data_IF_478389432498
#
_entry.id   IF_478389432498
#
_cell.length_a   1.000
_cell.length_b   1.000
_cell.length_c   1.000
_cell.angle_alpha   90.00
_cell.angle_beta   90.00
_cell.angle_gamma   90.00
#
_symmetry.space_group_name_H-M   'P 1'
#
loop_
_entity.id
_entity.type
_entity.pdbx_description
1 polymer ?
#
# COMPACT_ATOMS: atom_id res chain seq x y z
N UNK A 1 12.10 28.71 27.49
CA UNK A 1 12.81 28.20 26.05
C UNK A 1 13.56 26.93 26.19
N UNK A 2 13.21 25.57 25.84
CA UNK A 2 14.25 24.78 25.26
C UNK A 2 13.99 24.24 24.31
N UNK A 3 14.63 23.73 23.23
CA UNK A 3 14.64 23.28 22.54
C UNK A 3 14.01 22.11 21.95
N UNK A 4 13.19 22.01 21.55
CA UNK A 4 12.65 20.45 21.14
C UNK A 4 13.57 20.40 19.85
N UNK A 5 14.60 19.74 20.18
CA UNK A 5 15.76 18.77 19.19
C UNK A 5 14.85 17.64 18.42
N UNK A 6 13.97 18.12 17.84
CA UNK A 6 13.21 17.03 16.61
C UNK A 6 14.60 15.63 15.93
N UNK A 7 13.89 14.59 16.22
CA UNK A 7 15.17 13.37 15.62
C UNK A 7 15.00 13.96 14.46
N UNK A 8 16.31 14.37 13.96
CA UNK A 8 16.56 14.11 13.26
C UNK A 8 16.28 12.90 12.32
N UNK A 9 15.22 13.23 10.83
CA UNK A 9 14.68 11.79 10.19
C UNK A 9 15.89 11.50 9.45
N UNK A 10 16.20 9.88 10.48
CA UNK A 10 17.18 9.14 9.86
C UNK A 10 16.78 8.91 8.82
N UNK A 11 17.68 8.83 7.71
CA UNK A 11 17.43 8.54 5.71
C UNK A 11 18.21 7.01 5.87
N UNK A 12 18.13 5.86 6.48
CA UNK A 12 18.69 5.22 6.39
C UNK A 12 19.44 4.99 5.13
N UNK A 13 20.52 5.34 5.10
CA UNK A 13 21.32 5.32 4.19
C UNK A 13 21.66 3.74 3.45
N UNK A 14 20.85 3.42 2.19
CA UNK A 14 21.54 2.46 1.72
C UNK A 14 20.60 1.14 2.08
N UNK A 15 19.67 -0.27 1.64
CA UNK A 15 19.84 -0.45 0.06
C UNK A 15 18.49 -0.69 -0.19
N UNK A 16 18.13 -0.70 -1.52
CA UNK A 16 17.00 -1.31 -2.05
C UNK A 16 15.94 -0.68 -1.80
N UNK A 17 15.36 0.38 -0.92
CA UNK A 17 14.47 0.84 -0.98
C UNK A 17 13.34 0.60 -1.61
N UNK A 18 12.05 0.29 -2.20
CA UNK A 18 10.94 -0.01 -3.06
C UNK A 18 10.06 0.68 -2.19
N UNK A 19 9.26 1.56 -2.76
CA UNK A 19 8.20 2.40 -2.07
C UNK A 19 7.27 1.41 -2.93
N UNK A 20 6.22 1.72 -2.25
CA UNK A 20 4.57 0.97 -2.01
C UNK A 20 3.63 2.16 -2.40
N UNK A 21 3.01 1.95 -3.83
CA UNK A 21 2.64 3.42 -3.77
C UNK A 21 1.10 2.98 -3.97
N UNK A 22 -0.04 2.89 -3.37
CA UNK A 22 -1.02 2.89 -3.00
C UNK A 22 -1.97 3.51 -3.86
N UNK A 23 -3.12 3.81 -4.64
CA UNK A 23 -3.94 4.74 -5.39
C UNK A 23 -5.04 4.54 -4.77
N UNK A 24 -5.76 5.46 -4.50
CA UNK A 24 -6.77 5.43 -3.04
C UNK A 24 -7.78 6.45 -3.83
N UNK A 25 -8.90 6.03 -4.21
CA UNK A 25 -10.16 6.78 -4.83
C UNK A 25 -10.49 7.31 -3.49
N UNK A 26 -10.72 8.56 -2.98
CA UNK A 26 -11.51 9.52 -1.84
C UNK A 26 -12.80 9.47 -2.44
N UNK A 27 -13.07 10.27 -4.04
CA UNK A 27 -14.23 10.12 -4.33
C UNK A 27 -13.97 10.25 -5.99
N UNK A 28 -15.24 10.04 -7.04
CA UNK A 28 -15.41 9.77 -7.96
C UNK A 28 -14.31 10.57 -9.10
N UNK A 29 -13.77 11.99 -8.43
CA UNK A 29 -12.97 12.27 -9.53
C UNK A 29 -11.88 12.76 -8.70
N UNK A 30 -11.59 12.15 -7.38
CA UNK A 30 -10.04 12.56 -6.85
C UNK A 30 -9.19 10.87 -6.46
N UNK A 31 -8.14 10.88 -7.16
CA UNK A 31 -7.23 9.94 -6.42
C UNK A 31 -6.30 10.45 -5.69
N UNK A 32 -5.98 9.95 -4.65
CA UNK A 32 -4.99 9.91 -3.94
C UNK A 32 -3.70 8.76 -3.91
N UNK A 33 -2.46 10.00 -4.06
CA UNK A 33 -1.18 8.27 -3.83
C UNK A 33 -0.89 8.59 -2.19
N UNK A 34 -0.33 7.30 -2.03
CA UNK A 34 -0.32 7.03 -0.84
C UNK A 34 1.02 6.01 -0.90
N UNK A 35 2.04 6.70 0.04
CA UNK A 35 3.19 6.52 -0.40
C UNK A 35 3.60 5.08 0.88
N UNK A 36 4.16 4.13 1.04
CA UNK A 36 4.40 2.98 2.14
C UNK A 36 6.10 2.84 1.34
N UNK A 37 6.33 2.66 2.86
CA UNK A 37 8.11 1.81 2.54
C UNK A 37 8.03 0.37 2.63
N UNK A 38 6.47 0.12 3.72
CA UNK A 38 7.02 -1.63 4.13
C UNK A 38 5.42 -2.43 3.13
N UNK A 39 5.71 -3.34 2.45
CA UNK A 39 4.49 -3.92 2.07
C UNK A 39 3.72 -4.64 2.71
N UNK A 40 4.26 -5.53 4.01
CA UNK A 40 3.48 -6.16 4.67
C UNK A 40 2.53 -5.47 5.55
N UNK A 41 2.70 -4.25 6.04
CA UNK A 41 2.15 -3.18 6.47
C UNK A 41 0.55 -2.81 5.94
N UNK A 42 1.03 -2.15 4.50
CA UNK A 42 0.42 -1.76 3.55
C UNK A 42 -0.51 -2.59 3.41
N UNK A 43 -0.47 -4.27 3.25
CA UNK A 43 -1.29 -4.95 3.22
C UNK A 43 -2.30 -5.02 4.50
N UNK A 44 -1.48 -5.43 5.29
CA UNK A 44 -2.00 -4.97 6.75
C UNK A 44 -3.34 -3.69 6.65
N UNK A 45 -3.08 -3.02 6.32
CA UNK A 45 -3.74 -1.25 6.14
C UNK A 45 -4.72 -1.26 5.23
N UNK A 46 -4.56 -2.45 4.08
CA UNK A 46 -5.85 -2.23 2.93
C UNK A 46 -6.58 -3.10 3.74
N UNK A 47 -6.59 -4.54 4.50
CA UNK A 47 -7.48 -5.47 4.81
C UNK A 47 -8.30 -4.80 6.30
N UNK A 48 -7.32 -4.25 6.90
CA UNK A 48 -7.73 -2.96 7.78
C UNK A 48 -9.00 -1.85 7.87
N UNK A 49 -8.89 -1.76 6.52
CA UNK A 49 -9.65 -0.54 6.21
C UNK A 49 -9.13 0.88 6.13
N UNK A 50 -7.74 1.32 5.96
CA UNK A 50 -7.33 2.64 6.57
C UNK A 50 -7.07 3.08 5.35
N UNK A 51 -7.78 2.60 4.19
CA UNK A 51 -8.01 3.17 2.64
C UNK A 51 -9.75 3.01 2.10
N UNK A 52 -9.75 3.90 1.69
CA UNK A 52 -11.28 4.51 0.46
C UNK A 52 -11.58 3.39 -0.29
N UNK A 53 -11.20 3.23 -1.19
CA UNK A 53 -11.34 2.55 -2.32
C UNK A 53 -10.17 2.44 -3.32
N UNK A 54 -9.12 1.39 -2.59
CA UNK A 54 -7.82 1.15 -3.05
C UNK A 54 -7.90 0.72 -4.76
N UNK A 55 -7.38 1.33 -5.64
CA UNK A 55 -7.64 0.65 -6.90
C UNK A 55 -6.45 0.22 -7.61
N UNK A 56 -5.18 1.04 -7.58
CA UNK A 56 -3.97 0.08 -7.86
C UNK A 56 -2.70 -0.05 -7.16
N UNK A 57 -2.00 -0.83 -6.74
CA UNK A 57 -0.62 -0.72 -5.87
C UNK A 57 0.98 -0.79 -6.90
N UNK A 58 1.50 -0.12 -6.96
CA UNK A 58 2.34 0.24 -7.57
C UNK A 58 3.85 -0.22 -6.66
N UNK A 59 4.86 -0.81 -6.85
CA UNK A 59 6.20 -0.81 -6.37
C UNK A 59 6.64 0.10 -7.49
N UNK A 60 8.07 0.64 -6.38
CA UNK A 60 8.57 2.06 -6.81
C UNK A 60 9.84 1.72 -6.52
N UNK A 61 11.04 1.09 -7.30
CA UNK A 61 12.34 0.95 -6.60
C UNK A 61 13.35 2.45 -7.39
N UNK A 62 13.46 3.82 -6.29
CA UNK A 62 14.39 4.97 -6.89
C UNK A 62 15.35 4.19 -6.98
N UNK A 63 15.98 3.31 -6.30
CA UNK A 63 17.36 3.03 -6.78
C UNK A 63 17.81 1.88 -7.92
N UNK A 64 17.24 1.43 -8.50
CA UNK A 64 17.10 0.16 -9.58
C UNK A 64 16.55 0.87 -10.55
N UNK A 65 15.91 2.31 -10.49
CA UNK A 65 15.05 2.45 -11.48
C UNK A 65 14.03 2.16 -12.16
N UNK A 66 13.26 1.50 -11.48
CA UNK A 66 12.05 0.16 -12.35
C UNK A 66 10.65 1.05 -11.18
N UNK A 67 9.39 1.16 -12.34
CA UNK A 67 8.58 0.66 -11.59
C UNK A 67 7.09 -0.65 -12.08
N UNK A 68 6.86 -1.36 -11.01
CA UNK A 68 6.15 -2.23 -11.59
C UNK A 68 4.45 -2.60 -10.55
N UNK A 69 3.81 -2.30 -11.93
CA UNK A 69 2.33 -3.07 -10.99
C UNK A 69 2.51 -3.89 -10.48
N UNK A 70 1.80 -4.09 -9.16
CA UNK A 70 2.00 -5.35 -7.89
C UNK A 70 0.57 -5.40 -7.54
N UNK A 71 -0.84 -5.32 -8.32
CA UNK A 71 -1.77 -5.19 -7.94
C UNK A 71 -2.28 -6.02 -7.47
N UNK A 72 -1.95 -7.26 -8.92
CA UNK A 72 -2.30 -8.94 -8.29
C UNK A 72 -1.63 -9.52 -7.68
N UNK A 73 -0.41 -9.58 -7.40
CA UNK A 73 0.11 -9.65 -5.90
C UNK A 73 -0.70 -9.50 -4.69
N UNK A 74 -0.72 -8.61 -4.47
CA UNK A 74 -1.57 -7.91 -3.31
C UNK A 74 -2.53 -7.91 -3.20
N UNK A 75 -3.46 -8.43 -4.52
CA UNK A 75 -4.79 -9.32 -4.82
C UNK A 75 -4.42 -10.20 -4.20
N UNK A 76 -3.99 -10.86 -4.57
CA UNK A 76 -3.56 -12.25 -3.67
C UNK A 76 -3.69 -12.57 -2.71
N UNK A 77 -2.65 -12.23 -2.13
CA UNK A 77 -2.18 -11.88 -0.81
C UNK A 77 -3.29 -11.54 0.09
N UNK A 78 -4.35 -10.24 -0.32
CA UNK A 78 -5.20 -9.65 0.67
C UNK A 78 -6.40 -11.18 0.88
N UNK A 79 -6.60 -11.96 -0.29
CA UNK A 79 -7.57 -12.92 -0.50
C UNK A 79 -7.32 -14.11 0.38
N UNK A 80 -5.52 -14.30 0.28
CA UNK A 80 -4.64 -15.63 0.68
C UNK A 80 -5.54 -15.07 2.16
N UNK A 81 -4.70 -14.05 3.19
CA UNK A 81 -5.27 -13.51 4.72
C UNK A 81 -6.44 -13.53 4.62
N UNK A 82 -7.32 -13.39 4.26
CA UNK A 82 -9.23 -13.21 4.46
C UNK A 82 -9.90 -14.67 4.35
N UNK A 83 -8.90 -15.37 3.37
CA UNK A 83 -9.36 -17.16 3.72
C UNK A 83 -8.41 -17.61 4.91
N UNK A 84 -7.07 -17.34 5.43
CA UNK A 84 -6.52 -17.52 6.57
C UNK A 84 -7.15 -17.32 8.30
N UNK A 85 -7.64 -16.03 7.53
CA UNK A 85 -8.18 -15.52 9.26
C UNK A 85 -10.24 -15.64 9.00
N UNK A 86 -10.24 -16.53 8.33
CA UNK A 86 -11.82 -16.54 7.88
C UNK A 86 -12.84 -15.26 7.85
N UNK A 87 -11.86 -14.27 7.70
CA UNK A 87 -12.65 -13.63 7.22
C UNK A 87 -13.42 -13.05 5.78
N UNK A 88 -14.53 -12.47 5.67
CA UNK A 88 -15.02 -11.89 4.11
C UNK A 88 -13.95 -11.21 4.02
N UNK A 89 -14.15 -10.95 2.04
CA UNK A 89 -13.50 -9.90 1.83
C UNK A 89 -14.17 -8.63 1.74
N UNK A 90 -13.45 -7.30 2.27
CA UNK A 90 -14.12 -6.38 2.44
C UNK A 90 -15.18 -5.78 0.96
N UNK A 91 -16.04 -5.01 0.92
CA UNK A 91 -16.91 -4.84 -0.09
C UNK A 91 -15.42 -3.55 -0.95
N UNK A 92 -15.28 -3.05 -0.42
CA UNK A 92 -14.03 -1.93 -0.61
C UNK A 92 -13.14 -2.22 -1.50
N UNK A 93 -12.22 -3.37 -1.10
CA UNK A 93 -11.63 -4.36 -2.04
C UNK A 93 -12.16 -5.29 -2.80
N UNK A 94 -13.06 -5.43 -2.65
CA UNK A 94 -13.55 -6.56 -4.07
C UNK A 94 -13.60 -6.18 -5.09
N UNK A 95 -13.65 -4.79 -5.66
CA UNK A 95 -13.62 -4.67 -7.06
C UNK A 95 -11.50 -4.54 -7.39
N UNK A 96 -10.94 -4.35 -5.90
CA UNK A 96 -10.09 -4.52 -6.54
C UNK A 96 -9.11 -5.59 -6.63
N UNK A 97 -9.71 -6.88 -6.23
CA UNK A 97 -9.55 -8.26 -5.90
C UNK A 97 -10.08 -8.60 -7.62
N UNK A 98 -11.22 -8.49 -8.04
CA UNK A 98 -11.83 -8.90 -8.96
C UNK A 98 -11.08 -8.20 -10.40
N UNK A 99 -10.65 -6.99 -10.11
CA UNK A 99 -10.28 -6.73 -11.16
C UNK A 99 -8.63 -7.23 -11.42
N UNK A 100 -8.03 -7.72 -10.41
CA UNK A 100 -6.43 -8.13 -10.53
C UNK A 100 -6.18 -9.74 -10.21
N UNK A 101 -7.40 -10.10 -10.54
CA UNK A 101 -7.15 -11.81 -10.00
C UNK A 101 -7.54 -12.68 -10.99
#
# INVERSE_FOLDING_TARGET
>A
MLEAGAPSAVVPYGADQTLFVVIDRRDKATEIRIERSDLEATIGELVAGCFNDPIKVISFNTLEHWMKDISTEIAGEIKARCDIDGVRLPDYLSDFVESHS
#
